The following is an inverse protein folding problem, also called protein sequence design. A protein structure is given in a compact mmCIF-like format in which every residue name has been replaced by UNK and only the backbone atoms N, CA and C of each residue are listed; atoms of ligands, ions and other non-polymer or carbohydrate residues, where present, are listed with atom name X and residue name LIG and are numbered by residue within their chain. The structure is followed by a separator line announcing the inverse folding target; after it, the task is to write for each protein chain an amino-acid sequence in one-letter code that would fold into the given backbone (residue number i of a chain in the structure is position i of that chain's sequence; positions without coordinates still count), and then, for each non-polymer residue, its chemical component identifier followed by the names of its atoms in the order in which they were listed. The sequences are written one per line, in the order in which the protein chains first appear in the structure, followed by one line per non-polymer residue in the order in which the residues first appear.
data_IF_829630863936
#
_entry.id   IF_829630863936
#
_cell.length_a   1.000
_cell.length_b   1.000
_cell.length_c   1.000
_cell.angle_alpha   90.00
_cell.angle_beta   90.00
_cell.angle_gamma   90.00
#
_symmetry.space_group_name_H-M   'P 1'
#
loop_
_entity.id
_entity.type
_entity.pdbx_description
1 polymer ?
#
# COMPACT_ATOMS: atom_id res chain seq x y z
N UNK A 1 41.58 -18.02 -67.64
CA UNK A 1 41.40 -19.06 -68.31
C UNK A 1 40.54 -20.51 -67.99
N UNK A 2 39.54 -20.63 -68.68
CA UNK A 2 39.02 -21.38 -68.29
C UNK A 2 37.88 -22.17 -66.75
N UNK A 3 36.81 -22.13 -67.14
CA UNK A 3 35.61 -22.39 -66.23
C UNK A 3 35.05 -24.36 -66.36
N UNK A 4 34.17 -24.50 -66.90
CA UNK A 4 33.61 -24.91 -65.46
C UNK A 4 32.71 -26.31 -65.16
N UNK A 5 31.68 -26.66 -64.72
CA UNK A 5 31.30 -27.98 -64.72
C UNK A 5 30.33 -28.21 -63.83
N UNK A 6 29.29 -28.19 -64.33
CA UNK A 6 27.76 -28.28 -63.34
C UNK A 6 27.85 -29.74 -62.79
N UNK A 7 26.69 -29.99 -62.21
CA UNK A 7 25.80 -30.96 -62.56
C UNK A 7 24.60 -30.63 -60.93
N UNK A 8 23.27 -31.32 -61.86
CA UNK A 8 21.91 -31.18 -61.67
C UNK A 8 21.49 -32.46 -60.57
N UNK A 9 20.62 -32.38 -60.07
CA UNK A 9 19.41 -33.32 -59.46
C UNK A 9 18.99 -33.09 -58.69
N UNK A 10 17.85 -32.74 -58.49
CA UNK A 10 16.14 -33.59 -58.89
C UNK A 10 15.56 -34.33 -57.65
N UNK A 11 14.41 -34.22 -57.17
CA UNK A 11 13.43 -35.06 -56.93
C UNK A 11 12.95 -35.01 -55.71
N UNK A 12 11.19 -34.30 -55.77
CA UNK A 12 10.38 -34.20 -54.91
C UNK A 12 9.89 -35.61 -54.43
N UNK A 13 8.55 -35.28 -53.72
CA UNK A 13 7.91 -35.22 -52.70
C UNK A 13 7.24 -36.51 -51.36
N UNK A 14 6.60 -36.01 -50.44
CA UNK A 14 5.91 -36.77 -49.83
C UNK A 14 4.65 -36.22 -49.16
N UNK A 15 3.01 -35.94 -49.48
CA UNK A 15 1.74 -35.57 -49.57
C UNK A 15 1.39 -37.24 -48.14
N UNK A 16 0.98 -36.27 -47.40
CA UNK A 16 -0.02 -37.22 -46.47
C UNK A 16 -1.43 -36.66 -46.35
N UNK A 17 -2.13 -36.75 -46.51
CA UNK A 17 -3.51 -35.57 -46.35
C UNK A 17 -4.81 -36.74 -45.09
N UNK A 18 -5.38 -35.92 -44.23
CA UNK A 18 -6.43 -35.98 -43.71
C UNK A 18 -7.69 -37.79 -44.03
N UNK A 19 -8.38 -37.87 -43.50
CA UNK A 19 -9.77 -37.17 -43.10
C UNK A 19 -10.67 -37.61 -42.08
N UNK A 20 -11.55 -36.34 -41.64
CA UNK A 20 -12.86 -36.15 -41.43
C UNK A 20 -13.42 -37.27 -40.22
N UNK A 21 -14.64 -36.69 -38.68
CA UNK A 21 -15.63 -36.31 -39.01
C UNK A 21 -16.35 -36.57 -38.42
N UNK A 22 -17.43 -35.97 -37.04
CA UNK A 22 -19.13 -36.42 -36.58
C UNK A 22 -19.20 -35.17 -35.24
N UNK A 23 -19.70 -34.44 -35.13
CA UNK A 23 -21.16 -33.64 -35.43
C UNK A 23 -22.14 -34.35 -34.78
N UNK A 24 -23.10 -33.71 -33.74
CA UNK A 24 -24.45 -33.39 -34.01
C UNK A 24 -24.63 -32.74 -32.31
N UNK A 25 -25.20 -31.75 -32.46
CA UNK A 25 -26.39 -31.30 -32.38
C UNK A 25 -27.33 -31.76 -31.03
N UNK A 26 -27.81 -30.19 -29.90
CA UNK A 26 -29.28 -29.89 -30.56
C UNK A 26 -29.77 -28.95 -29.58
N UNK A 27 -30.37 -27.48 -30.00
CA UNK A 27 -31.77 -27.08 -29.54
C UNK A 27 -31.80 -26.68 -28.15
N UNK A 28 -32.61 -25.57 -27.64
CA UNK A 28 -33.23 -24.36 -28.65
C UNK A 28 -33.79 -23.58 -27.67
N UNK A 29 -33.84 -22.21 -27.48
CA UNK A 29 -35.26 -21.39 -27.20
C UNK A 29 -35.79 -21.14 -25.58
N UNK A 30 -35.88 -20.39 -25.49
CA UNK A 30 -36.50 -19.09 -25.89
C UNK A 30 -36.63 -17.85 -24.62
N UNK A 31 -36.55 -16.78 -24.22
CA UNK A 31 -37.71 -15.84 -23.87
C UNK A 31 -38.16 -15.56 -22.61
N UNK A 32 -37.85 -13.99 -22.15
CA UNK A 32 -38.34 -13.36 -21.11
C UNK A 32 -39.70 -12.79 -21.10
N UNK A 33 -40.27 -13.40 -19.72
CA UNK A 33 -41.69 -13.12 -19.21
C UNK A 33 -42.09 -12.55 -17.91
N UNK A 34 -42.20 -11.61 -17.44
CA UNK A 34 -42.89 -10.83 -17.61
C UNK A 34 -44.05 -11.00 -15.98
N UNK A 35 -44.06 -9.84 -15.12
CA UNK A 35 -44.71 -9.54 -14.10
C UNK A 35 -46.53 -9.37 -14.13
N UNK A 36 -47.09 -9.75 -13.26
CA UNK A 36 -48.23 -9.96 -13.62
C UNK A 36 -48.68 -9.80 -11.46
N UNK A 37 -49.06 -8.74 -11.61
CA UNK A 37 -50.35 -8.64 -10.68
C UNK A 37 -51.48 -8.99 -10.43
N UNK A 38 -52.13 -10.09 -9.64
CA UNK A 38 -53.11 -10.25 -9.62
C UNK A 38 -53.82 -9.74 -8.18
N UNK A 39 -54.78 -8.41 -8.25
CA UNK A 39 -56.11 -8.16 -7.90
C UNK A 39 -57.16 -9.25 -7.98
N UNK A 40 -57.73 -10.44 -6.67
CA UNK A 40 -59.31 -10.50 -7.17
C UNK A 40 -59.54 -10.61 -5.36
N UNK A 41 -60.83 -9.84 -4.74
CA UNK A 41 -62.38 -9.00 -5.33
C UNK A 41 -63.00 -10.41 -4.22
N UNK A 42 -63.97 -9.62 -3.68
CA UNK A 42 -64.51 -10.31 -2.95
C UNK A 42 -65.79 -10.86 -3.50
N UNK A 43 -66.54 -12.22 -2.31
CA UNK A 43 -67.82 -11.86 -2.45
C UNK A 43 -68.92 -11.45 -1.12
N UNK A 44 -69.47 -10.09 -0.69
CA UNK A 44 -71.18 -10.54 -0.99
C UNK A 44 -71.66 -11.44 -0.59
N UNK A 45 -72.84 -10.62 0.22
CA UNK A 45 -74.24 -11.64 0.94
C UNK A 45 -74.43 -11.02 2.35
N UNK A 46 -74.90 -10.09 2.78
CA UNK A 46 -76.37 -9.82 2.70
C UNK A 46 -77.07 -9.80 4.26
N UNK A 47 -77.61 -9.39 4.69
CA UNK A 47 -79.29 -9.12 4.64
C UNK A 47 -79.03 -7.90 5.95
N UNK A 48 -80.40 -7.19 5.79
CA UNK A 48 -81.05 -5.75 5.84
C UNK A 48 -81.99 -6.32 7.32
N UNK A 49 -81.68 -5.09 7.93
CA UNK A 49 -82.79 -5.28 8.97
C UNK A 49 -82.79 -3.52 9.66
N UNK A 50 -83.63 -2.41 9.18
CA UNK A 50 -83.61 -1.78 9.90
C UNK A 50 -83.54 -1.41 11.52
N UNK A 51 -82.80 -0.57 12.00
CA UNK A 51 -83.12 -0.09 13.10
C UNK A 51 -82.10 0.94 14.20
N UNK A 52 -83.30 2.06 13.82
CA UNK A 52 -82.37 3.59 15.00
C UNK A 52 -80.83 3.72 14.92
N UNK A 53 -80.42 5.05 14.90
CA UNK A 53 -79.31 5.44 14.99
C UNK A 53 -79.14 5.68 16.50
N UNK A 54 -77.88 5.49 16.76
CA UNK A 54 -77.08 6.66 18.02
C UNK A 54 -76.28 7.10 17.36
N UNK A 55 -76.33 8.32 17.94
CA UNK A 55 -75.41 9.33 17.33
C UNK A 55 -73.56 9.11 18.13
N UNK A 56 -72.95 8.84 17.14
CA UNK A 56 -71.06 8.93 17.17
C UNK A 56 -70.60 9.90 17.59
N UNK A 57 -69.40 10.10 18.17
CA UNK A 57 -68.84 10.80 19.11
C UNK A 57 -67.97 11.91 17.58
N UNK A 58 -68.22 13.31 17.79
CA UNK A 58 -67.27 13.95 17.24
C UNK A 58 -65.96 14.01 16.97
N UNK A 59 -65.38 13.73 15.65
CA UNK A 59 -64.10 13.47 15.37
C UNK A 59 -63.59 14.68 15.99
N UNK A 60 -62.43 15.06 16.70
CA UNK A 60 -61.76 15.97 17.14
C UNK A 60 -60.50 16.27 16.44
N UNK A 61 -60.42 17.24 15.32
CA UNK A 61 -58.97 17.38 14.69
C UNK A 61 -57.97 17.36 15.45
N UNK A 62 -57.56 16.76 15.55
CA UNK A 62 -55.76 17.09 16.44
C UNK A 62 -55.22 18.15 15.88
N UNK A 63 -54.20 19.14 16.59
CA UNK A 63 -53.61 20.20 16.18
C UNK A 63 -52.23 19.32 15.62
N UNK A 64 -51.87 19.45 14.53
CA UNK A 64 -50.45 18.84 13.93
C UNK A 64 -49.47 19.63 14.72
N UNK A 65 -48.97 18.71 16.18
CA UNK A 65 -47.51 19.36 16.67
C UNK A 65 -46.62 19.66 15.74
N UNK A 66 -46.02 21.01 15.60
CA UNK A 66 -44.93 21.14 15.14
C UNK A 66 -43.86 20.49 15.91
N UNK A 67 -42.66 20.01 14.66
CA UNK A 67 -41.74 19.38 14.88
C UNK A 67 -41.08 20.29 15.57
N UNK A 68 -40.04 19.96 16.49
CA UNK A 68 -39.32 21.18 17.45
C UNK A 68 -38.20 21.42 16.78
N UNK A 69 -37.85 22.72 16.85
CA UNK A 69 -37.13 23.71 15.92
C UNK A 69 -35.81 23.33 16.27
N UNK A 70 -34.67 22.31 15.78
CA UNK A 70 -33.66 21.84 15.50
C UNK A 70 -32.22 23.29 16.16
N UNK A 71 -32.29 23.11 17.59
CA UNK A 71 -31.64 24.47 18.06
C UNK A 71 -30.29 23.66 18.35
N UNK A 72 -29.06 24.63 17.65
CA UNK A 72 -28.02 24.34 17.07
C UNK A 72 -27.16 24.70 18.57
N UNK A 73 -27.79 25.43 19.12
CA UNK A 73 -26.94 26.29 20.55
C UNK A 73 -27.00 24.99 21.63
N UNK A 74 -27.76 23.84 22.16
CA UNK A 74 -27.51 23.22 23.15
C UNK A 74 -26.79 21.63 22.61
N UNK A 75 -26.56 21.89 21.09
CA UNK A 75 -24.93 21.12 20.46
C UNK A 75 -23.95 21.28 21.68
N UNK A 76 -23.33 22.37 21.36
CA UNK A 76 -22.33 22.96 21.76
C UNK A 76 -22.22 22.96 23.76
N UNK A 77 -23.54 22.95 24.14
CA UNK A 77 -23.30 22.64 25.82
C UNK A 77 -23.21 21.71 25.96
N UNK A 78 -23.83 20.51 25.15
CA UNK A 78 -23.41 19.38 25.63
C UNK A 78 -21.47 18.94 25.67
N UNK A 79 -21.09 19.66 24.56
CA UNK A 79 -19.85 19.35 24.68
C UNK A 79 -18.60 19.40 25.74
N UNK A 80 -18.99 20.75 26.19
CA UNK A 80 -18.30 21.07 27.59
C UNK A 80 -18.81 20.57 29.06
N UNK A 81 -19.27 19.39 29.04
CA UNK A 81 -20.09 19.25 30.66
C UNK A 81 -19.03 17.75 30.77
N UNK A 82 -18.63 17.26 29.86
CA UNK A 82 -18.15 15.23 30.04
C UNK A 82 -16.43 15.60 29.75
N UNK A 83 -15.90 16.47 30.41
CA UNK A 83 -14.55 16.78 30.34
C UNK A 83 -13.61 16.07 31.45
N UNK A 84 -13.58 15.33 31.59
CA UNK A 84 -12.47 14.60 32.85
C UNK A 84 -11.74 15.87 33.04
N UNK A 85 -11.58 16.76 34.12
CA UNK A 85 -10.70 17.63 35.51
C UNK A 85 -9.09 17.28 35.10
N UNK A 86 -9.25 15.52 34.91
CA UNK A 86 -8.38 15.00 35.21
C UNK A 86 -7.17 15.11 33.59
N UNK A 87 -7.91 14.78 32.70
CA UNK A 87 -7.52 14.82 31.12
C UNK A 87 -7.02 16.09 30.16
N UNK A 88 -7.70 17.09 31.03
CA UNK A 88 -7.21 18.57 30.51
C UNK A 88 -5.68 18.59 31.74
N UNK A 89 -5.16 18.44 32.70
CA UNK A 89 -4.19 18.28 33.35
C UNK A 89 -3.29 17.06 32.67
N UNK A 90 -3.38 16.06 32.09
CA UNK A 90 -2.79 15.23 31.11
C UNK A 90 -2.22 16.00 30.00
N UNK A 91 -3.30 16.78 29.61
CA UNK A 91 -3.12 17.00 27.98
C UNK A 91 -3.59 16.75 26.99
N UNK A 92 -4.75 15.76 27.37
CA UNK A 92 -5.49 14.65 26.29
C UNK A 92 -6.30 15.40 26.36
N UNK A 93 -6.32 16.13 25.13
CA UNK A 93 -7.16 16.35 24.24
C UNK A 93 -8.27 15.62 23.71
N UNK A 94 -9.53 15.31 24.19
CA UNK A 94 -10.11 14.47 23.93
C UNK A 94 -11.05 15.02 22.17
N UNK A 95 -10.11 14.22 21.20
CA UNK A 95 -10.66 14.51 20.25
C UNK A 95 -11.06 13.49 19.71
N UNK A 96 -12.56 13.86 18.91
CA UNK A 96 -13.61 13.58 18.11
C UNK A 96 -13.23 12.93 16.80
N UNK A 97 -13.35 11.34 16.93
CA UNK A 97 -12.91 10.88 15.46
C UNK A 97 -12.79 11.76 14.50
N UNK A 98 -13.70 13.02 14.07
CA UNK A 98 -13.76 13.81 13.03
C UNK A 98 -12.56 14.85 13.16
N UNK A 99 -11.92 14.89 14.65
CA UNK A 99 -10.72 15.96 14.92
C UNK A 99 -9.54 14.60 14.38
N UNK A 100 -9.68 13.69 14.70
CA UNK A 100 -8.85 13.06 14.36
C UNK A 100 -8.54 12.76 12.82
N UNK A 101 -9.24 12.71 12.15
CA UNK A 101 -9.29 13.00 10.70
C UNK A 101 -8.85 14.00 10.33
N UNK A 102 -9.37 14.36 10.40
CA UNK A 102 -8.81 16.44 10.04
C UNK A 102 -7.45 16.62 10.65
N UNK A 103 -6.76 15.69 11.22
CA UNK A 103 -5.36 15.74 11.60
C UNK A 103 -4.53 15.41 10.50
N UNK A 104 -5.04 14.02 10.03
CA UNK A 104 -4.75 13.60 9.25
C UNK A 104 -4.49 14.01 7.54
N UNK A 105 -5.75 14.46 7.60
CA UNK A 105 -6.00 15.55 6.38
C UNK A 105 -4.94 17.00 6.08
N UNK A 106 -5.00 17.47 7.35
CA UNK A 106 -4.36 18.37 7.57
C UNK A 106 -2.81 17.92 7.40
N UNK A 107 -2.03 17.12 7.43
CA UNK A 107 -0.64 16.39 7.74
C UNK A 107 -0.03 15.66 6.51
N UNK A 108 -1.07 15.39 6.02
CA UNK A 108 -0.78 14.66 4.04
C UNK A 108 -0.70 16.06 3.35
N UNK A 109 -1.65 17.14 3.53
CA UNK A 109 -1.36 18.36 2.82
C UNK A 109 -0.23 19.02 2.79
N UNK A 110 0.37 19.11 4.72
CA UNK A 110 1.66 19.80 4.89
C UNK A 110 2.96 18.88 4.21
N UNK A 111 2.78 17.56 4.27
CA UNK A 111 3.66 16.44 3.82
C UNK A 111 3.81 16.88 2.29
N UNK A 112 2.54 16.84 1.71
CA UNK A 112 2.17 16.92 -0.03
C UNK A 112 3.12 18.46 -0.53
N UNK A 113 3.01 19.37 -0.04
CA UNK A 113 3.28 20.24 0.00
C UNK A 113 4.87 20.50 0.47
N UNK A 114 5.18 20.03 1.65
CA UNK A 114 6.98 20.16 1.51
C UNK A 114 7.48 19.03 0.41
N UNK A 115 7.35 17.65 -0.03
CA UNK A 115 7.36 17.26 -0.99
C UNK A 115 7.70 17.52 -2.24
N UNK A 116 6.56 18.97 -2.92
CA UNK A 116 6.47 19.57 -4.71
C UNK A 116 8.28 20.54 -3.87
N UNK A 117 7.67 21.11 -2.86
CA UNK A 117 8.93 22.13 -2.90
C UNK A 117 10.35 21.08 -2.56
N UNK A 118 10.46 20.17 -1.76
CA UNK A 118 11.75 19.36 -1.94
C UNK A 118 12.18 18.92 -3.50
N UNK A 119 11.31 18.52 -4.16
CA UNK A 119 11.39 17.99 -5.68
C UNK A 119 11.93 18.88 -6.60
N UNK A 120 10.95 20.71 -6.35
CA UNK A 120 11.75 21.19 -6.87
C UNK A 120 13.51 21.44 -6.42
N UNK A 121 13.34 21.91 -5.10
CA UNK A 121 14.68 21.80 -4.84
C UNK A 121 15.73 20.65 -5.08
N UNK A 122 15.56 19.32 -5.39
CA UNK A 122 16.13 18.34 -5.62
C UNK A 122 16.18 18.50 -7.49
N UNK A 123 15.34 19.02 -7.68
CA UNK A 123 15.93 19.05 -9.68
C UNK A 123 16.68 19.69 -10.14
N UNK A 124 17.59 20.46 -9.22
CA UNK A 124 18.43 21.45 -9.82
C UNK A 124 19.56 20.70 -9.56
N UNK A 125 19.17 19.55 -8.59
CA UNK A 125 20.57 19.01 -8.83
C UNK A 125 20.80 17.32 -9.35
N UNK A 126 19.55 16.95 -10.03
CA UNK A 126 19.22 15.82 -10.68
C UNK A 126 20.21 15.18 -11.44
N UNK A 127 21.26 16.18 -12.17
CA UNK A 127 22.30 15.02 -12.46
C UNK A 127 23.42 14.79 -11.71
N UNK A 128 23.79 14.92 -10.68
CA UNK A 128 24.51 14.75 -10.11
C UNK A 128 23.97 13.76 -9.05
N UNK A 129 22.61 13.37 -8.95
CA UNK A 129 22.24 12.67 -8.39
C UNK A 129 21.25 11.28 -9.00
N UNK A 130 21.95 11.67 -10.79
CA UNK A 130 21.85 10.52 -11.27
C UNK A 130 22.97 9.81 -11.92
N UNK A 131 24.11 10.74 -11.78
CA UNK A 131 25.69 10.04 -11.44
C UNK A 131 25.87 9.26 -10.60
N UNK A 132 25.43 9.54 -9.46
CA UNK A 132 25.60 8.62 -8.20
C UNK A 132 24.42 7.29 -8.51
N UNK A 133 22.98 7.55 -9.07
CA UNK A 133 22.58 6.35 -8.76
C UNK A 133 23.02 5.20 -10.04
N UNK A 134 23.59 5.75 -10.97
CA UNK A 134 24.21 4.88 -12.10
C UNK A 134 25.93 4.63 -11.71
N UNK A 135 26.62 4.84 -10.48
CA UNK A 135 27.87 4.38 -9.97
C UNK A 135 27.46 2.71 -9.88
N UNK A 136 26.96 1.70 -9.97
CA UNK A 136 27.10 0.42 -10.05
C UNK A 136 26.82 -0.06 -11.39
N UNK A 137 26.23 0.35 -11.54
CA UNK A 137 26.35 -0.38 -13.24
C UNK A 137 27.26 0.69 -14.15
N UNK A 138 27.58 1.83 -14.17
CA UNK A 138 28.85 2.48 -15.00
C UNK A 138 30.22 1.78 -14.37
N UNK A 139 30.57 1.35 -13.07
CA UNK A 139 31.96 0.57 -13.43
C UNK A 139 31.71 -0.77 -13.44
N UNK A 140 30.71 -1.02 -14.39
CA UNK A 140 30.74 -2.26 -15.29
C UNK A 140 31.38 -2.54 -16.60
N UNK A 141 31.08 -0.96 -16.73
CA UNK A 141 31.37 -0.34 -18.40
C UNK A 141 30.70 -1.06 -19.37
N UNK A 142 29.51 -0.96 -19.16
CA UNK A 142 28.73 -0.75 -19.67
C UNK A 142 28.19 0.84 -19.98
N UNK A 143 27.52 1.30 -20.91
CA UNK A 143 26.54 2.58 -21.30
C UNK A 143 24.85 2.32 -21.02
N UNK A 144 24.46 2.87 -20.72
CA UNK A 144 22.53 2.83 -20.64
C UNK A 144 22.67 3.83 -21.82
N UNK A 145 21.41 3.19 -22.68
CA UNK A 145 20.95 4.06 -23.72
C UNK A 145 19.46 4.84 -23.43
N UNK A 146 18.75 5.72 -24.17
CA UNK A 146 18.09 6.63 -23.80
C UNK A 146 17.19 6.17 -25.37
N UNK A 147 16.05 6.05 -25.03
CA UNK A 147 15.10 5.12 -26.39
C UNK A 147 14.42 6.03 -27.00
N UNK A 148 13.38 7.21 -25.88
CA UNK A 148 12.80 8.14 -26.31
C UNK A 148 13.50 9.41 -25.87
N UNK A 149 13.11 10.45 -26.82
CA UNK A 149 13.45 11.67 -26.68
C UNK A 149 12.59 12.31 -24.94
N UNK A 150 11.93 11.85 -24.31
CA UNK A 150 10.92 12.54 -23.55
C UNK A 150 11.54 11.62 -22.08
N UNK A 151 12.39 10.79 -22.74
CA UNK A 151 12.73 9.79 -21.51
C UNK A 151 13.84 10.72 -19.91
N UNK A 152 14.64 11.15 -20.81
CA UNK A 152 15.99 11.90 -20.25
C UNK A 152 15.17 12.87 -19.16
N UNK A 153 14.35 13.70 -19.98
CA UNK A 153 13.07 14.90 -18.79
C UNK A 153 12.64 13.64 -17.74
N UNK A 154 11.88 12.64 -18.39
CA UNK A 154 11.16 12.19 -17.01
C UNK A 154 11.93 11.24 -16.07
N UNK A 155 13.07 11.05 -16.09
CA UNK A 155 14.39 10.48 -15.71
C UNK A 155 14.54 11.55 -14.45
N UNK A 156 15.12 12.70 -15.13
CA UNK A 156 14.90 13.74 -13.68
C UNK A 156 14.26 13.93 -13.20
N UNK A 157 12.87 14.09 -13.37
CA UNK A 157 12.03 14.47 -12.66
C UNK A 157 11.38 13.40 -11.73
N UNK A 158 11.82 11.77 -11.99
CA UNK A 158 11.40 10.41 -11.13
C UNK A 158 12.60 10.79 -9.66
N UNK A 159 13.93 11.17 -10.61
CA UNK A 159 15.41 11.44 -9.67
C UNK A 159 14.83 12.24 -8.57
N UNK A 160 14.65 13.31 -8.91
CA UNK A 160 14.35 14.66 -8.28
C UNK A 160 13.08 14.27 -7.27
N UNK A 161 12.14 13.74 -7.23
CA UNK A 161 10.90 13.50 -6.95
C UNK A 161 11.22 12.42 -5.66
N UNK A 162 12.23 11.44 -5.61
CA UNK A 162 11.80 10.10 -4.69
C UNK A 162 13.22 10.36 -4.02
N UNK A 163 14.20 11.29 -4.68
CA UNK A 163 15.31 11.95 -3.60
C UNK A 163 14.42 13.22 -3.18
N UNK A 164 13.73 13.53 -3.26
CA UNK A 164 13.00 14.65 -2.38
C UNK A 164 12.04 13.62 -1.20
N UNK A 165 11.37 12.78 -1.65
CA UNK A 165 10.84 11.87 -0.62
C UNK A 165 12.09 11.36 0.46
N UNK A 166 13.35 11.11 -0.17
CA UNK A 166 14.89 10.61 1.20
C UNK A 166 14.64 11.14 1.88
N UNK A 167 15.26 12.77 0.88
CA UNK A 167 15.68 13.86 2.19
C UNK A 167 14.73 13.93 2.84
N UNK A 168 13.04 14.06 2.58
CA UNK A 168 12.16 14.85 3.51
C UNK A 168 12.17 13.36 4.32
N UNK A 169 12.38 12.57 4.18
CA UNK A 169 11.72 11.38 5.20
C UNK A 169 12.12 11.77 6.73
N UNK A 170 12.62 12.40 7.39
CA UNK A 170 12.77 12.88 9.07
C UNK A 170 11.70 13.30 9.28
N UNK A 171 11.36 14.89 8.15
CA UNK A 171 9.77 15.27 8.09
C UNK A 171 8.79 14.54 7.94
N UNK A 172 8.56 13.68 7.42
CA UNK A 172 7.55 12.68 6.79
C UNK A 172 7.07 11.91 8.30
N UNK A 173 8.31 11.01 8.82
CA UNK A 173 8.11 9.94 9.74
C UNK A 173 7.69 11.08 10.70
N UNK A 174 8.21 12.45 11.17
CA UNK A 174 7.71 13.14 12.28
C UNK A 174 6.32 13.52 12.26
N UNK A 175 6.22 13.68 11.09
CA UNK A 175 4.39 14.10 11.02
C UNK A 175 3.21 12.61 11.15
N UNK A 176 3.97 11.73 10.71
CA UNK A 176 3.30 10.81 10.79
C UNK A 176 3.56 9.86 12.18
N UNK A 177 4.50 10.19 12.81
CA UNK A 177 4.54 9.98 14.26
C UNK A 177 3.71 10.87 15.01
N UNK A 178 3.51 12.33 14.43
CA UNK A 178 2.72 13.09 15.70
C UNK A 178 1.30 12.84 15.38
N UNK A 179 0.49 11.78 14.15
CA UNK A 179 -0.32 11.49 14.15
C UNK A 179 -0.50 10.35 15.28
N UNK A 180 -0.09 9.46 15.05
CA UNK A 180 0.09 8.31 15.84
C UNK A 180 0.32 8.54 17.15
N UNK A 181 1.38 9.61 17.69
CA UNK A 181 1.11 9.89 19.51
C UNK A 181 0.18 9.55 20.57
N UNK A 182 -1.34 10.33 19.71
CA UNK A 182 -2.43 10.30 20.82
C UNK A 182 -2.61 8.82 21.38
N UNK A 183 -2.36 8.12 20.53
CA UNK A 183 -2.45 6.42 20.55
C UNK A 183 -1.61 5.91 21.65
N UNK A 184 -0.65 6.80 21.97
CA UNK A 184 0.58 6.26 22.75
C UNK A 184 0.38 6.92 24.44
N UNK A 185 0.22 6.49 25.35
CA UNK A 185 0.03 6.54 26.70
C UNK A 185 1.37 7.86 26.95
N UNK A 186 0.75 8.87 27.68
CA UNK A 186 1.74 10.13 27.84
C UNK A 186 2.84 10.14 28.92
N UNK A 187 3.10 8.89 29.28
CA UNK A 187 3.79 8.60 30.40
C UNK A 187 4.66 8.09 29.65
N UNK A 188 4.91 8.04 28.22
CA UNK A 188 6.31 7.27 27.74
C UNK A 188 6.68 8.13 26.63
N UNK A 189 7.18 9.54 26.92
CA UNK A 189 7.56 10.33 26.36
C UNK A 189 9.26 10.09 25.37
N UNK A 190 10.03 9.20 26.50
CA UNK A 190 11.40 8.49 25.99
C UNK A 190 10.87 7.59 24.89
N UNK A 191 9.96 6.51 24.69
CA UNK A 191 9.70 5.86 23.92
C UNK A 191 9.24 6.59 22.30
N UNK A 192 8.55 7.49 22.53
CA UNK A 192 7.89 8.34 21.65
C UNK A 192 9.61 8.48 21.11
N UNK A 193 10.63 9.27 21.35
CA UNK A 193 11.21 10.03 20.71
C UNK A 193 12.51 8.99 20.38
N UNK A 194 12.39 7.73 21.21
CA UNK A 194 13.83 6.77 20.12
C UNK A 194 12.51 6.01 19.30
N UNK A 195 11.63 5.84 19.32
CA UNK A 195 10.89 5.43 17.70
C UNK A 195 11.11 6.05 17.02
N UNK A 196 11.22 7.61 16.88
CA UNK A 196 11.05 8.23 16.04
C UNK A 196 12.47 8.47 15.43
N UNK A 197 13.43 8.30 16.29
CA UNK A 197 15.21 8.50 16.11
C UNK A 197 15.49 7.37 15.18
N UNK A 198 14.78 5.86 15.71
CA UNK A 198 15.13 4.74 15.57
C UNK A 198 14.49 4.51 14.00
N UNK A 199 13.41 5.10 13.64
CA UNK A 199 12.94 4.88 12.35
C UNK A 199 13.90 5.59 11.27
N UNK A 200 13.75 6.84 11.42
CA UNK A 200 15.12 7.46 10.61
C UNK A 200 16.44 6.81 10.40
N UNK A 201 17.21 6.28 11.46
CA UNK A 201 18.26 5.35 11.27
C UNK A 201 18.06 4.09 10.53
N UNK A 202 16.74 3.95 10.86
CA UNK A 202 16.67 2.39 9.95
C UNK A 202 16.12 2.21 8.70
N UNK A 203 15.50 3.44 8.14
CA UNK A 203 15.17 3.91 6.90
C UNK A 203 16.62 4.30 5.84
N UNK A 204 17.75 4.89 6.55
CA UNK A 204 18.51 5.69 6.27
C UNK A 204 19.42 4.17 5.94
N UNK A 205 19.44 3.93 7.08
CA UNK A 205 20.10 2.33 7.11
C UNK A 205 19.80 1.08 6.09
N UNK A 206 18.85 1.19 5.87
CA UNK A 206 17.55 0.25 4.65
C UNK A 206 18.55 1.00 3.16
N UNK A 207 18.22 2.13 3.22
CA UNK A 207 18.67 2.82 1.69
C UNK A 207 20.26 2.65 1.50
N UNK A 208 20.94 2.72 2.85
CA UNK A 208 22.29 2.13 2.16
C UNK A 208 22.21 0.91 1.84
N UNK A 209 21.86 -0.10 2.74
CA UNK A 209 21.72 -1.57 2.61
C UNK A 209 21.42 -2.14 0.98
N UNK A 210 20.27 -1.30 0.81
CA UNK A 210 19.78 -1.54 -0.88
C UNK A 210 20.89 -0.91 -1.54
N UNK A 211 21.48 0.19 -1.93
CA UNK A 211 22.13 1.44 -2.81
C UNK A 211 23.29 0.28 -2.97
N UNK A 212 23.89 0.02 -1.82
CA UNK A 212 25.27 -0.89 -1.70
C UNK A 212 25.64 -1.88 -1.51
N UNK A 213 24.46 -2.67 -1.00
CA UNK A 213 24.50 -4.15 -0.63
C UNK A 213 23.68 -4.88 -1.93
N UNK A 214 21.97 -4.61 -2.03
CA UNK A 214 21.32 -5.15 -3.10
C UNK A 214 21.42 -5.28 -4.71
N UNK A 215 21.38 -3.67 -4.67
CA UNK A 215 21.90 -3.36 -6.48
C UNK A 215 22.55 -3.50 -6.63
N UNK A 216 23.81 -3.67 -6.78
CA UNK A 216 25.09 -4.23 -7.50
C UNK A 216 25.35 -5.40 -7.15
N UNK A 217 24.62 -6.36 -6.23
CA UNK A 217 24.47 -7.43 -6.63
C UNK A 217 23.62 -7.75 -7.38
N UNK A 218 22.20 -7.82 -7.46
CA UNK A 218 21.30 -8.11 -8.61
C UNK A 218 21.76 -7.60 -9.75
N UNK A 219 22.26 -6.49 -10.17
CA UNK A 219 23.17 -6.43 -11.35
C UNK A 219 24.28 -7.17 -11.74
N UNK A 220 25.45 -7.37 -10.78
CA UNK A 220 26.42 -8.56 -11.09
C UNK A 220 25.43 -9.82 -11.47
N UNK A 221 24.63 -10.69 -10.59
CA UNK A 221 24.06 -11.69 -10.89
C UNK A 221 22.93 -11.44 -12.41
N UNK A 222 22.14 -10.41 -12.07
CA UNK A 222 21.86 -10.59 -13.57
C UNK A 222 22.20 -10.67 -14.93
N UNK A 223 23.89 -9.15 -15.09
CA UNK A 223 24.47 -9.06 -16.07
C UNK A 223 25.38 -11.06 -16.41
N UNK A 224 25.72 -11.57 -15.21
CA UNK A 224 26.34 -12.88 -15.32
C UNK A 224 25.37 -13.94 -15.84
N UNK A 225 24.00 -13.73 -16.31
CA UNK A 225 23.23 -14.44 -17.03
C UNK A 225 23.39 -14.11 -18.49
N UNK A 226 23.88 -13.28 -19.17
CA UNK A 226 23.92 -13.01 -20.54
C UNK A 226 25.41 -13.76 -21.34
N UNK A 227 25.24 -14.30 -21.94
CA UNK A 227 26.31 -15.34 -22.78
C UNK A 227 26.99 -14.20 -23.36
N UNK A 228 27.98 -14.47 -23.58
CA UNK A 228 29.10 -13.38 -23.89
C UNK A 228 28.91 -12.80 -25.59
N UNK A 229 28.50 -14.15 -26.08
CA UNK A 229 28.16 -13.51 -28.08
C UNK A 229 26.23 -12.85 -27.57
N UNK A 230 26.15 -12.39 -26.22
CA UNK A 230 24.76 -11.62 -26.61
C UNK A 230 25.21 -9.82 -26.30
N UNK A 231 24.99 -8.48 -27.02
CA UNK A 231 25.42 -7.26 -26.44
C UNK A 231 23.59 -7.05 -25.66
N UNK A 232 24.19 -6.82 -24.55
CA UNK A 232 23.24 -6.17 -23.31
C UNK A 232 22.94 -4.82 -23.80
N UNK A 233 21.81 -4.06 -24.07
CA UNK A 233 21.43 -3.37 -24.45
C UNK A 233 20.67 -2.89 -23.22
N UNK A 234 21.10 -1.69 -22.07
CA UNK A 234 19.88 -1.81 -21.07
C UNK A 234 19.65 -0.33 -21.41
N UNK A 235 18.12 0.02 -21.13
CA UNK A 235 17.35 1.14 -21.18
C UNK A 235 17.90 1.90 -19.39
N UNK A 236 17.97 3.32 -19.57
CA UNK A 236 18.63 4.29 -18.66
C UNK A 236 16.66 4.41 -17.79
N UNK A 237 15.70 4.21 -18.37
CA UNK A 237 14.80 4.61 -17.74
C UNK A 237 14.07 3.40 -16.77
N UNK A 238 14.44 2.33 -17.09
CA UNK A 238 14.28 0.64 -16.76
C UNK A 238 15.26 0.68 -15.78
N UNK A 239 16.46 0.78 -15.70
CA UNK A 239 17.50 0.76 -14.84
C UNK A 239 16.73 1.70 -13.89
N UNK A 240 17.05 3.08 -14.20
CA UNK A 240 17.10 3.84 -13.12
C UNK A 240 15.73 3.86 -12.02
N UNK A 241 14.41 3.68 -13.02
CA UNK A 241 13.68 3.28 -12.63
C UNK A 241 13.18 2.05 -11.69
N UNK A 242 13.90 1.09 -11.65
CA UNK A 242 13.91 0.33 -11.10
C UNK A 242 15.04 0.15 -9.90
N UNK A 243 16.52 0.73 -10.04
CA UNK A 243 16.94 1.31 -8.72
C UNK A 243 16.14 2.03 -7.78
N UNK A 244 15.80 3.32 -8.01
CA UNK A 244 14.58 4.48 -7.65
C UNK A 244 13.34 3.68 -7.02
N UNK A 245 12.49 2.37 -7.74
CA UNK A 245 11.56 2.15 -6.73
C UNK A 245 12.11 1.18 -5.97
N UNK A 246 13.40 0.55 -5.97
CA UNK A 246 13.52 -0.40 -5.18
C UNK A 246 14.05 0.28 -3.74
N UNK A 247 14.82 1.50 -4.19
CA UNK A 247 15.38 1.98 -3.00
C UNK A 247 14.22 2.60 -2.03
N UNK A 248 12.73 3.06 -2.60
CA UNK A 248 11.70 3.64 -1.57
C UNK A 248 11.14 2.87 -1.27
N UNK A 249 10.87 1.61 -2.30
CA UNK A 249 10.10 0.17 -1.16
C UNK A 249 10.84 -0.32 -0.36
N UNK A 250 11.99 -0.40 -0.25
CA UNK A 250 12.43 -1.72 0.77
C UNK A 250 12.92 -0.18 1.75
N UNK A 251 13.06 0.78 1.63
CA UNK A 251 13.61 1.79 2.61
C UNK A 251 12.23 1.89 4.13
N UNK A 252 10.86 1.95 2.80
CA UNK A 252 9.63 1.63 3.75
C UNK A 252 9.61 0.43 4.21
N UNK A 253 9.56 -0.83 3.97
CA UNK A 253 9.78 -2.01 4.51
C UNK A 253 10.93 -1.92 5.80
N UNK A 254 12.16 -1.33 5.76
CA UNK A 254 12.63 -1.42 6.68
C UNK A 254 12.43 -0.59 8.06
N UNK A 255 11.18 0.43 7.88
CA UNK A 255 10.42 1.01 8.85
C UNK A 255 9.35 -0.16 9.52
N UNK A 256 9.72 -1.57 8.82
CA UNK A 256 8.16 -2.46 9.78
C UNK A 256 8.81 -2.90 11.36
N UNK A 257 9.81 -2.91 11.40
CA UNK A 257 10.13 -3.31 13.06
C UNK A 257 9.78 -1.92 13.94
N UNK A 258 9.89 -1.05 13.60
CA UNK A 258 9.90 -0.24 14.08
C UNK A 258 7.81 -0.03 14.31
N UNK A 259 7.22 0.27 13.50
CA UNK A 259 5.82 -0.40 12.83
C UNK A 259 5.16 -1.48 14.32
N UNK A 260 6.03 -2.90 14.26
CA UNK A 260 5.50 -3.86 14.70
C UNK A 260 5.95 -3.75 16.10
N UNK A 261 6.81 -2.70 16.48
CA UNK A 261 7.41 -2.48 18.21
C UNK A 261 5.91 -1.51 18.51
N UNK A 262 5.86 -0.63 17.82
CA UNK A 262 4.37 0.54 18.45
C UNK A 262 3.35 -0.22 18.66
N UNK A 263 2.89 -1.33 17.13
CA UNK A 263 1.84 -2.15 17.77
C UNK A 263 1.72 -3.02 18.58
N UNK A 264 2.88 -3.55 18.86
CA UNK A 264 2.95 -4.10 20.50
C UNK A 264 2.52 -3.35 21.82
N UNK A 265 3.52 -2.19 21.71
CA UNK A 265 3.16 -1.27 23.03
C UNK A 265 1.85 -0.91 23.04
N UNK A 266 1.22 -0.72 21.98
CA UNK A 266 -0.34 -0.22 22.23
C UNK A 266 -1.26 -1.52 22.42
N UNK A 267 -0.78 -2.43 21.99
CA UNK A 267 -1.36 -3.86 22.62
C UNK A 267 -2.18 -4.28 21.40
N UNK A 268 -2.12 -3.91 20.20
CA UNK A 268 -2.72 -4.56 18.96
C UNK A 268 -2.01 -5.31 18.49
N UNK A 269 -0.70 -6.12 18.82
CA UNK A 269 0.13 -7.03 18.54
C UNK A 269 0.83 -7.52 19.52
N UNK A 270 0.77 -9.17 20.07
CA UNK A 270 1.49 -9.79 20.46
C UNK A 270 2.81 -10.52 19.85
N UNK A 271 3.69 -10.52 20.75
CA UNK A 271 4.65 -11.47 20.25
C UNK A 271 4.72 -13.02 20.30
N UNK A 272 3.45 -13.30 20.43
CA UNK A 272 2.95 -14.97 20.00
C UNK A 272 2.61 -15.04 19.58
N UNK A 273 1.45 -13.91 18.94
CA UNK A 273 0.69 -13.97 17.79
C UNK A 273 1.52 -14.00 16.67
N UNK A 274 2.38 -12.70 16.21
CA UNK A 274 3.53 -12.92 15.41
C UNK A 274 4.61 -13.93 15.22
N UNK A 275 4.88 -14.62 16.56
CA UNK A 275 5.47 -16.43 16.80
C UNK A 275 4.91 -17.47 15.72
N UNK A 276 3.58 -17.42 16.10
CA UNK A 276 2.32 -18.47 15.40
C UNK A 276 2.37 -18.52 14.21
N UNK A 277 2.24 -16.97 13.93
CA UNK A 277 1.85 -16.85 12.11
C UNK A 277 2.94 -16.58 11.27
N UNK A 278 4.20 -17.27 11.91
CA UNK A 278 5.60 -16.82 10.78
C UNK A 278 5.66 -17.71 9.44
N UNK A 279 4.97 -19.29 9.85
CA UNK A 279 4.36 -19.44 7.95
C UNK A 279 4.03 -18.75 6.78
N UNK A 280 3.00 -17.97 7.75
CA UNK A 280 2.18 -16.87 6.84
C UNK A 280 2.79 -15.59 6.12
N UNK A 281 4.20 -15.01 7.38
CA UNK A 281 4.16 -13.99 7.03
C UNK A 281 5.35 -14.38 6.00
N UNK A 282 6.22 -15.60 6.24
CA UNK A 282 6.84 -16.09 4.83
C UNK A 282 6.11 -15.85 3.65
N UNK A 283 5.06 -16.90 3.60
CA UNK A 283 4.69 -16.36 2.62
C UNK A 283 3.71 -15.08 1.83
N UNK A 284 3.75 -14.32 2.87
CA UNK A 284 2.93 -12.83 1.96
C UNK A 284 4.55 -11.93 2.08
N UNK A 285 5.65 -12.47 2.74
CA UNK A 285 7.04 -11.80 2.31
C UNK A 285 7.79 -11.88 0.71
N UNK A 286 7.16 -13.35 0.39
CA UNK A 286 7.56 -13.45 -0.99
C UNK A 286 6.80 -13.01 -1.85
N UNK A 287 4.94 -13.12 -1.66
CA UNK A 287 4.08 -12.27 -2.41
C UNK A 287 4.69 -10.55 -2.80
N UNK A 288 4.79 -10.06 -1.57
CA UNK A 288 5.88 -8.46 -1.80
C UNK A 288 6.42 -8.74 -2.54
N UNK A 289 7.45 -9.51 -2.13
CA UNK A 289 9.15 -9.82 -3.01
C UNK A 289 9.02 -9.47 -4.49
N UNK A 290 7.75 -10.46 -5.01
CA UNK A 290 6.99 -10.79 -6.39
C UNK A 290 6.61 -9.10 -6.80
N UNK A 291 5.80 -8.54 -5.75
CA UNK A 291 5.96 -7.35 -6.68
C UNK A 291 6.21 -5.99 -6.69
N UNK A 292 7.37 -6.25 -5.68
CA UNK A 292 8.96 -5.33 -5.77
C UNK A 292 9.64 -5.91 -6.71
N UNK A 293 9.97 -6.55 -7.11
CA UNK A 293 10.64 -7.45 -8.20
C UNK A 293 10.27 -7.21 -9.27
N UNK A 294 10.54 -5.94 -10.03
CA UNK A 294 10.21 -6.02 -11.61
C UNK A 294 10.47 -7.15 -12.46
N UNK A 295 11.82 -7.56 -12.56
CA UNK A 295 12.00 -9.04 -13.23
C UNK A 295 11.20 -10.69 -12.73
N UNK A 296 10.69 -10.66 -11.82
CA UNK A 296 9.99 -11.62 -11.71
C UNK A 296 10.52 -12.89 -11.31
N UNK A 297 11.82 -13.26 -11.40
CA UNK A 297 12.53 -13.92 -11.23
C UNK A 297 12.99 -15.08 -10.01
N UNK A 298 13.24 -15.89 -10.12
CA UNK A 298 13.17 -16.65 -8.43
C UNK A 298 14.36 -15.72 -7.68
N UNK A 299 15.31 -15.86 -8.49
CA UNK A 299 16.64 -15.53 -7.55
C UNK A 299 16.25 -13.94 -7.03
N UNK A 300 16.45 -12.60 -8.22
CA UNK A 300 15.68 -11.61 -7.58
C UNK A 300 14.77 -11.86 -6.03
N UNK A 301 13.80 -12.22 -6.67
CA UNK A 301 12.66 -12.64 -5.14
C UNK A 301 13.55 -13.09 -4.56
N UNK A 302 14.29 -14.09 -3.81
CA UNK A 302 14.95 -14.64 -3.12
C UNK A 302 15.56 -13.46 -2.48
N UNK A 303 16.35 -13.01 -3.26
CA UNK A 303 17.30 -11.67 -2.13
C UNK A 303 16.57 -10.79 -2.19
N UNK A 304 15.19 -10.50 -2.42
CA UNK A 304 14.53 -9.27 -1.89
C UNK A 304 14.10 -10.35 -0.82
N UNK A 305 13.21 -11.09 -0.74
CA UNK A 305 12.60 -12.16 0.58
C UNK A 305 13.80 -12.30 1.68
N UNK A 306 14.84 -12.32 1.50
CA UNK A 306 15.49 -12.90 2.41
C UNK A 306 15.76 -11.44 3.37
N UNK A 307 16.16 -10.70 3.57
CA UNK A 307 16.46 -9.00 4.07
C UNK A 307 15.00 -9.38 4.65
N UNK A 308 14.06 -9.50 4.57
CA UNK A 308 12.63 -9.17 4.27
C UNK A 308 12.04 -10.26 5.68
N UNK A 309 12.86 -11.22 5.42
CA UNK A 309 12.15 -12.47 6.68
C UNK A 309 13.23 -12.18 8.02
N UNK A 310 14.17 -11.87 7.70
CA UNK A 310 15.23 -10.88 8.59
C UNK A 310 14.77 -10.65 9.22
N UNK A 311 14.03 -8.84 8.91
CA UNK A 311 13.43 -7.80 9.52
C UNK A 311 12.40 -8.49 10.24
N UNK A 312 11.07 -9.06 9.83
CA UNK A 312 10.33 -9.68 10.43
C UNK A 312 10.66 -10.62 11.68
N UNK A 313 12.10 -11.47 11.44
CA UNK A 313 12.51 -11.98 12.99
C UNK A 313 13.07 -10.68 13.74
N UNK A 314 13.52 -9.85 13.30
CA UNK A 314 14.19 -8.60 14.52
C UNK A 314 12.70 -8.02 14.72
N UNK A 315 12.01 -7.85 13.93
CA UNK A 315 10.72 -7.26 14.82
C UNK A 315 9.88 -8.60 15.71
N UNK A 316 9.87 -9.78 15.62
CA UNK A 316 9.50 -10.20 16.63
C UNK A 316 10.16 -10.47 18.40
N UNK A 317 11.50 -10.00 17.90
CA UNK A 317 12.64 -10.24 19.06
C UNK A 317 12.25 -8.66 19.57
N UNK A 318 11.80 -7.54 18.75
CA UNK A 318 12.08 -6.46 19.48
C UNK A 318 10.09 -6.02 20.38
N UNK A 319 9.51 -6.92 19.49
CA UNK A 319 7.98 -7.14 19.94
C UNK A 319 8.04 -8.05 21.81
N UNK A 320 8.45 -8.67 21.63
CA UNK A 320 9.09 -9.55 22.90
C UNK A 320 9.80 -8.68 23.64
N UNK A 321 10.90 -7.67 23.32
CA UNK A 321 11.21 -7.17 24.85
C UNK A 321 10.35 -6.17 25.53
N UNK A 322 9.46 -5.54 24.00
CA UNK A 322 8.80 -4.23 24.72
C UNK A 322 7.66 -5.24 25.28
N UNK A 323 6.86 -6.28 25.16
CA UNK A 323 6.37 -6.60 25.87
C UNK A 323 6.55 -6.71 27.41
N UNK A 324 7.53 -7.44 27.42
CA UNK A 324 8.18 -7.76 28.90
C UNK A 324 8.35 -6.58 29.63
N UNK A 325 8.66 -5.27 29.32
CA UNK A 325 9.08 -4.13 29.32
C UNK A 325 7.83 -3.43 30.24
N UNK A 326 7.05 -3.92 29.31
CA UNK A 326 5.63 -3.52 29.58
C UNK A 326 4.70 -3.77 31.05
N UNK A 327 5.48 -4.72 31.09
CA UNK A 327 4.77 -5.78 31.85
C UNK A 327 5.28 -5.28 33.48
N UNK A 328 6.75 -5.25 32.93
CA UNK A 328 7.95 -4.84 34.56
C UNK A 328 7.10 -3.46 34.98
N UNK A 329 6.84 -2.68 34.00
CA UNK A 329 6.04 -0.89 34.08
C UNK A 329 4.72 -1.09 34.93
N UNK A 330 4.11 -2.43 34.22
CA UNK A 330 2.52 -2.28 35.09
C UNK A 330 2.56 -3.00 36.56
N UNK A 331 3.72 -3.90 36.50
CA UNK A 331 4.05 -4.34 37.98
C UNK A 331 4.86 -3.48 38.89
N UNK A 332 5.62 -2.55 38.41
CA UNK A 332 6.05 -1.15 39.53
C UNK A 332 7.22 -1.99 39.96
N UNK A 333 8.15 -2.93 39.21
CA UNK A 333 9.50 -3.40 38.99
C UNK A 333 10.31 -3.09 38.29
#
# INVERSE_FOLDING_TARGET
MTGPKDRKQDGSPKKKARPTAKRQSKKKNTGPVSVKKASRKAPSGANVTAGRAPTGPRHRKRPVRALPEYDNSQSDAIEKSDIDPEAMTRGDVPMTLVGHLDELRSRIIISLVALIILTIAAFTFSEQLLDFINRPFTTTGLKLNVFKLTEGFIIRLKVSAIAALMAGLPFFVFQAWRFILPAIAKGDRMFSRLSVISSIFLFYGGMVFVFFGLVPFAVKVMLGFVTKEMMSTIGANDYVSFVLLFCVLMGILFEFPIVVMVLTRIGILTPAFLARKRKYAIVLIFVLSAVITPTQDVLTMIIVALPLILLYEISIIISRFTAVRKMKKDLGV
#
